data_IF_808305805586
#
_entry.id   IF_808305805586
#
_cell.length_a   1.000
_cell.length_b   1.000
_cell.length_c   1.000
_cell.angle_alpha   90.00
_cell.angle_beta   90.00
_cell.angle_gamma   90.00
#
_symmetry.space_group_name_H-M   'P 1'
#
loop_
_entity.id
_entity.type
_entity.pdbx_description
1 polymer ?
#
# COMPACT_ATOMS: atom_id res chain seq x y z
N UNK A 1 -4.21 -51.97 -48.11
CA UNK A 1 -4.65 -50.58 -47.87
C UNK A 1 -4.88 -49.85 -46.60
N UNK A 2 -6.10 -50.72 -46.35
CA UNK A 2 -6.80 -50.81 -44.82
C UNK A 2 -6.43 -51.10 -43.76
N UNK A 3 -5.40 -52.22 -43.98
CA UNK A 3 -5.14 -52.57 -42.19
C UNK A 3 -4.38 -52.03 -41.70
N UNK A 4 -3.32 -51.03 -43.07
CA UNK A 4 -2.56 -49.94 -42.73
C UNK A 4 -3.07 -48.78 -41.72
N UNK A 5 -4.25 -48.38 -41.96
CA UNK A 5 -5.16 -47.15 -41.44
C UNK A 5 -5.57 -47.32 -40.18
N UNK A 6 -5.76 -48.43 -39.75
CA UNK A 6 -6.44 -48.94 -38.44
C UNK A 6 -5.34 -49.12 -37.26
N UNK A 7 -4.33 -49.84 -37.90
CA UNK A 7 -2.84 -49.40 -36.74
C UNK A 7 -2.73 -48.10 -36.43
N UNK A 8 -2.56 -47.34 -37.40
CA UNK A 8 -2.58 -45.85 -37.00
C UNK A 8 -3.06 -44.99 -36.48
N UNK A 9 -4.79 -45.26 -36.67
CA UNK A 9 -5.95 -44.93 -35.16
C UNK A 9 -5.78 -45.67 -34.23
N UNK A 10 -5.65 -46.67 -33.70
CA UNK A 10 -4.94 -47.19 -32.64
C UNK A 10 -4.33 -46.91 -31.46
N UNK A 11 -3.01 -46.57 -32.39
CA UNK A 11 -1.72 -46.06 -31.83
C UNK A 11 -2.24 -44.96 -31.54
N UNK A 12 -2.65 -43.83 -31.72
CA UNK A 12 -3.17 -42.19 -31.74
C UNK A 12 -3.82 -42.54 -30.64
N UNK A 13 -5.43 -42.98 -30.47
CA UNK A 13 -5.82 -43.40 -29.50
C UNK A 13 -5.55 -43.52 -28.39
N UNK A 14 -4.70 -44.61 -28.39
CA UNK A 14 -3.65 -45.22 -27.36
C UNK A 14 -2.82 -44.07 -26.22
N UNK A 15 -2.33 -43.25 -27.29
CA UNK A 15 -1.64 -41.73 -26.93
C UNK A 15 -2.42 -40.60 -26.75
N UNK A 16 -3.70 -40.59 -26.88
CA UNK A 16 -4.43 -39.76 -26.66
C UNK A 16 -5.27 -40.30 -24.85
N UNK A 17 -5.23 -41.23 -24.44
CA UNK A 17 -6.17 -41.89 -23.78
C UNK A 17 -5.22 -41.68 -22.33
N UNK A 18 -3.37 -42.02 -23.05
CA UNK A 18 -2.53 -41.91 -22.02
C UNK A 18 -1.88 -40.59 -21.01
N UNK A 19 -2.69 -39.64 -22.24
CA UNK A 19 -2.09 -37.65 -21.81
C UNK A 19 -3.12 -37.47 -20.83
N UNK A 20 -4.31 -38.23 -21.18
CA UNK A 20 -5.65 -38.06 -20.30
C UNK A 20 -5.64 -38.55 -19.19
N UNK A 21 -4.86 -39.44 -18.49
CA UNK A 21 -4.67 -39.98 -17.11
C UNK A 21 -3.58 -39.38 -16.53
N UNK A 22 -2.77 -38.32 -16.90
CA UNK A 22 -1.66 -38.19 -15.91
C UNK A 22 -2.53 -36.52 -14.96
N UNK A 23 -3.96 -36.16 -15.68
CA UNK A 23 -4.41 -34.66 -15.06
C UNK A 23 -5.22 -35.01 -13.94
N UNK A 24 -5.45 -36.20 -13.54
CA UNK A 24 -6.58 -36.18 -12.15
C UNK A 24 -5.26 -36.65 -10.77
N UNK A 25 -4.34 -35.67 -10.88
CA UNK A 25 -3.48 -35.70 -9.33
C UNK A 25 -3.91 -35.08 -8.35
N UNK A 26 -4.66 -36.10 -7.45
CA UNK A 26 -5.67 -35.45 -6.40
C UNK A 26 -4.81 -34.18 -5.88
N UNK A 27 -5.38 -33.53 -5.99
CA UNK A 27 -4.89 -32.03 -4.99
C UNK A 27 -5.33 -32.15 -3.90
N UNK A 28 -4.72 -32.79 -2.99
CA UNK A 28 -4.79 -33.00 -1.39
C UNK A 28 -5.17 -31.50 -0.62
N UNK A 29 -6.18 -31.24 -0.72
CA UNK A 29 -6.50 -29.78 -0.08
C UNK A 29 -5.74 -29.90 1.40
N UNK A 30 -4.88 -30.29 1.61
CA UNK A 30 -3.86 -29.36 2.91
C UNK A 30 -4.06 -28.02 2.99
N UNK A 31 -4.49 -27.53 4.01
CA UNK A 31 -5.35 -26.27 4.55
C UNK A 31 -4.01 -25.62 4.55
N UNK A 32 -3.65 -23.80 3.94
CA UNK A 32 -2.52 -23.66 3.88
C UNK A 32 -2.00 -23.41 4.68
N UNK A 33 -0.79 -23.61 4.72
CA UNK A 33 0.51 -23.66 5.65
C UNK A 33 0.85 -21.95 6.17
N UNK A 34 1.11 -21.91 7.41
CA UNK A 34 1.92 -20.61 7.73
C UNK A 34 2.78 -19.90 6.39
N UNK A 35 3.91 -20.73 5.97
CA UNK A 35 4.47 -20.45 4.54
C UNK A 35 3.99 -20.12 3.39
N UNK A 36 2.82 -20.77 3.19
CA UNK A 36 1.89 -20.52 2.13
C UNK A 36 1.58 -18.94 2.03
N UNK A 37 0.60 -18.92 3.55
CA UNK A 37 0.20 -17.54 4.19
C UNK A 37 0.89 -16.35 3.51
N UNK A 38 2.53 -16.75 4.33
CA UNK A 38 3.64 -15.40 4.47
C UNK A 38 3.91 -15.42 2.53
N UNK A 39 3.93 -16.16 2.05
CA UNK A 39 4.56 -16.01 0.10
C UNK A 39 3.59 -15.09 -0.02
N UNK A 40 2.10 -15.67 -0.23
CA UNK A 40 1.49 -14.58 -0.28
C UNK A 40 1.15 -13.62 -0.34
N UNK A 41 1.13 -13.04 0.99
CA UNK A 41 1.73 -11.82 1.65
C UNK A 41 3.03 -11.22 1.32
N UNK A 42 4.15 -11.20 1.40
CA UNK A 42 5.24 -11.17 0.49
C UNK A 42 4.36 -10.46 -0.75
N UNK A 43 3.51 -11.01 -1.70
CA UNK A 43 3.36 -10.62 -2.81
C UNK A 43 2.52 -9.72 -2.86
N UNK A 44 1.60 -9.65 -2.02
CA UNK A 44 0.60 -8.60 -2.20
C UNK A 44 0.29 -7.46 -1.01
N UNK A 45 0.68 -8.13 0.50
CA UNK A 45 0.63 -6.87 1.38
C UNK A 45 0.55 -5.34 0.75
N UNK A 46 -0.14 -4.75 0.77
CA UNK A 46 -0.01 -3.08 0.89
C UNK A 46 1.15 -2.37 1.12
N UNK A 47 1.59 -2.73 2.85
CA UNK A 47 2.08 -2.07 3.38
C UNK A 47 4.07 -2.36 2.98
N UNK A 48 3.94 -3.74 2.45
CA UNK A 48 5.35 -3.95 1.86
C UNK A 48 5.21 -3.17 0.81
N UNK A 49 4.68 -3.28 -0.03
CA UNK A 49 4.37 -2.30 -1.45
C UNK A 49 4.96 -1.05 -1.48
N UNK A 50 4.12 -0.37 -0.18
CA UNK A 50 4.78 1.00 -0.12
C UNK A 50 6.21 1.29 0.87
N UNK A 51 6.34 0.17 1.50
CA UNK A 51 7.79 0.30 1.68
C UNK A 51 9.10 0.18 0.46
N UNK A 52 8.50 -0.54 -0.63
CA UNK A 52 9.30 -0.93 -1.16
C UNK A 52 9.50 0.34 -2.27
N UNK A 53 8.34 1.27 -3.10
CA UNK A 53 8.26 2.03 -3.23
C UNK A 53 8.75 3.37 -2.88
N UNK A 54 8.96 3.39 -1.19
CA UNK A 54 9.49 4.51 -0.72
C UNK A 54 11.23 4.21 -0.89
N UNK A 55 11.61 2.87 -0.85
CA UNK A 55 12.32 2.64 -0.78
C UNK A 55 13.23 2.89 -2.54
N UNK A 56 12.13 2.54 -3.49
CA UNK A 56 12.92 3.08 -5.02
C UNK A 56 13.31 4.83 -5.13
N UNK A 57 12.00 5.00 -4.60
CA UNK A 57 11.52 7.00 -4.61
C UNK A 57 13.37 7.58 -3.61
N UNK A 58 13.75 6.41 -2.94
CA UNK A 58 14.89 7.10 -1.68
C UNK A 58 16.12 6.57 -2.56
N UNK A 59 16.08 5.54 -3.34
CA UNK A 59 16.94 5.47 -4.56
C UNK A 59 17.95 6.27 -5.20
N UNK A 60 16.74 7.29 -6.11
CA UNK A 60 16.76 8.00 -6.68
C UNK A 60 17.73 9.31 -6.41
N UNK A 61 17.60 9.33 -4.90
CA UNK A 61 18.28 10.64 -4.31
C UNK A 61 20.00 10.77 -4.71
N UNK A 62 20.06 9.65 -5.13
CA UNK A 62 21.81 9.48 -5.25
C UNK A 62 22.29 10.28 -6.56
N UNK A 63 21.08 9.61 -7.66
CA UNK A 63 21.19 10.58 -9.12
C UNK A 63 21.07 11.80 -8.99
N UNK A 64 20.48 12.19 -8.35
CA UNK A 64 20.07 13.42 -7.74
C UNK A 64 21.05 14.30 -7.21
N UNK A 65 21.91 13.76 -6.27
CA UNK A 65 22.69 14.13 -5.46
C UNK A 65 24.35 14.18 -6.52
N UNK A 66 24.10 13.35 -7.50
CA UNK A 66 25.03 13.29 -8.68
C UNK A 66 25.07 14.58 -9.21
N UNK A 67 23.34 14.75 -9.49
CA UNK A 67 23.24 16.10 -10.68
C UNK A 67 23.95 17.01 -10.48
N UNK A 68 24.42 17.69 -9.40
CA UNK A 68 24.75 18.64 -8.55
C UNK A 68 26.12 18.98 -8.99
N UNK A 69 26.93 17.93 -9.34
CA UNK A 69 28.35 17.35 -10.28
C UNK A 69 28.73 17.64 -11.29
N UNK A 70 27.56 17.30 -12.15
CA UNK A 70 27.34 17.67 -13.83
C UNK A 70 27.31 18.94 -14.31
N UNK A 71 27.52 18.84 -15.47
CA UNK A 71 26.87 20.32 -16.08
C UNK A 71 25.52 20.44 -16.10
N UNK A 72 25.10 21.92 -15.90
CA UNK A 72 23.43 22.23 -16.05
C UNK A 72 23.70 23.08 -16.97
N UNK A 73 22.70 22.64 -17.86
CA UNK A 73 22.40 23.55 -19.47
C UNK A 73 20.85 24.08 -18.83
N UNK A 74 20.54 25.46 -18.99
CA UNK A 74 19.22 25.98 -18.81
C UNK A 74 18.98 26.25 -19.85
N UNK A 75 17.79 26.36 -20.81
CA UNK A 75 16.97 27.45 -21.54
C UNK A 75 15.84 28.10 -21.01
N UNK A 76 16.12 29.40 -21.44
CA UNK A 76 15.01 30.20 -20.90
C UNK A 76 14.31 31.01 -22.09
N UNK A 77 12.84 31.14 -22.56
CA UNK A 77 12.71 32.13 -23.57
C UNK A 77 11.43 33.36 -22.32
N UNK A 78 11.94 34.45 -23.10
CA UNK A 78 10.84 35.41 -22.25
C UNK A 78 10.72 35.96 -23.09
N UNK A 79 9.14 36.93 -23.11
CA UNK A 79 8.14 37.99 -24.09
C UNK A 79 7.67 38.78 -22.86
N UNK A 80 8.31 39.95 -23.19
CA UNK A 80 7.64 41.15 -22.38
C UNK A 80 6.76 42.31 -23.31
N UNK A 81 5.69 42.52 -23.19
CA UNK A 81 4.97 43.46 -23.78
C UNK A 81 4.76 44.90 -22.66
N UNK A 82 5.37 45.79 -22.89
CA UNK A 82 5.14 47.25 -21.57
C UNK A 82 4.94 48.53 -22.66
N UNK A 83 3.86 49.04 -22.42
CA UNK A 83 3.05 49.96 -22.44
C UNK A 83 3.33 50.89 -21.09
N UNK A 84 4.22 52.01 -21.64
CA UNK A 84 4.84 53.40 -20.91
C UNK A 84 4.03 54.42 -21.53
N UNK A 85 3.19 54.98 -20.73
CA UNK A 85 2.40 56.24 -20.84
C UNK A 85 3.21 57.00 -19.81
N UNK A 86 3.41 58.25 -19.98
CA UNK A 86 4.16 59.08 -19.37
C UNK A 86 3.84 60.64 -19.93
N UNK A 87 4.00 61.70 -19.41
CA UNK A 87 4.13 62.93 -19.63
C UNK A 87 5.42 63.52 -19.25
N UNK A 88 5.97 64.25 -20.58
CA UNK A 88 7.74 65.11 -20.24
C UNK A 88 6.63 66.78 -20.47
N UNK A 89 7.04 67.02 -19.04
CA UNK A 89 7.41 68.55 -19.09
C UNK A 89 8.11 69.17 -19.03
N UNK A 90 8.25 70.08 -20.07
CA UNK A 90 9.76 70.95 -20.40
C UNK A 90 9.42 72.37 -20.18
N UNK A 91 10.40 73.50 -19.40
CA UNK A 91 10.29 74.94 -18.91
C UNK A 91 11.42 75.19 -20.05
N UNK A 92 10.65 75.66 -20.70
CA UNK A 92 11.45 76.68 -21.92
C UNK A 92 11.67 78.12 -21.60
N UNK A 93 12.73 78.69 -21.19
CA UNK A 93 12.95 79.93 -20.60
C UNK A 93 13.70 80.95 -22.06
N UNK A 94 12.42 81.69 -22.13
CA UNK A 94 12.48 82.83 -23.27
C UNK A 94 13.30 83.92 -22.64
N UNK A 95 14.44 84.51 -23.04
CA UNK A 95 15.06 85.59 -22.95
C UNK A 95 15.06 86.42 -23.67
N UNK A 96 14.92 87.56 -23.59
CA UNK A 96 15.31 89.30 -24.71
C UNK A 96 16.43 88.89 -25.33
N UNK A 97 16.81 89.00 -26.75
CA UNK A 97 18.05 88.98 -27.50
C UNK A 97 18.99 90.27 -27.07
N UNK A 98 18.43 91.13 -26.80
CA UNK A 98 19.22 92.66 -26.21
C UNK A 98 19.62 92.97 -25.02
N UNK A 99 18.65 92.24 -24.15
CA UNK A 99 18.95 93.02 -22.50
C UNK A 99 19.61 92.33 -21.88
N UNK A 100 18.78 90.65 -22.37
CA UNK A 100 19.18 89.42 -21.60
C UNK A 100 18.09 88.74 -20.28
N UNK A 101 17.01 90.02 -20.20
CA UNK A 101 16.25 89.50 -19.12
C UNK A 101 15.09 88.43 -19.66
N UNK A 102 14.72 87.62 -18.71
CA UNK A 102 13.46 87.22 -18.69
C UNK A 102 12.10 87.25 -19.34
N UNK A 103 11.95 86.81 -20.48
CA UNK A 103 10.55 87.50 -20.84
C UNK A 103 9.75 86.45 -20.74
N UNK A 104 9.97 84.90 -20.64
CA UNK A 104 8.46 84.17 -20.40
C UNK A 104 9.41 83.31 -19.89
N UNK A 105 8.62 81.97 -19.19
CA UNK A 105 8.74 80.65 -18.90
C UNK A 105 7.33 79.90 -19.43
N UNK A 106 7.53 79.10 -20.44
CA UNK A 106 7.01 78.54 -21.68
C UNK A 106 6.98 77.10 -20.62
N UNK A 107 5.33 76.34 -20.72
CA UNK A 107 5.40 74.87 -19.84
C UNK A 107 4.80 74.06 -20.95
N UNK A 108 5.85 73.49 -21.70
CA UNK A 108 4.91 72.03 -22.70
C UNK A 108 5.19 71.18 -22.32
N UNK A 109 3.66 70.60 -21.95
CA UNK A 109 3.69 69.36 -21.77
C UNK A 109 3.20 68.24 -22.98
N UNK A 110 4.33 67.37 -23.27
CA UNK A 110 4.40 66.37 -24.33
C UNK A 110 3.74 64.85 -23.59
N UNK A 111 2.73 64.35 -23.80
CA UNK A 111 2.32 62.83 -23.59
C UNK A 111 3.04 62.44 -24.69
N UNK A 112 3.55 60.83 -24.54
CA UNK A 112 4.25 60.39 -25.14
C UNK A 112 3.87 58.48 -24.28
N UNK A 113 3.70 58.07 -25.62
CA UNK A 113 2.82 56.48 -25.58
C UNK A 113 4.33 55.63 -25.98
N UNK A 114 4.57 54.67 -25.54
CA UNK A 114 5.87 53.97 -25.91
C UNK A 114 5.90 52.74 -25.72
N UNK A 115 5.72 51.89 -26.62
CA UNK A 115 4.48 50.10 -26.74
C UNK A 115 6.15 49.66 -27.01
N UNK A 116 6.41 48.72 -25.89
CA UNK A 116 7.83 48.13 -26.84
C UNK A 116 7.46 46.64 -26.03
N UNK A 117 7.72 45.61 -26.95
CA UNK A 117 7.56 44.55 -27.49
C UNK A 117 8.87 43.69 -27.55
N UNK A 118 9.43 43.44 -26.22
CA UNK A 118 10.71 42.13 -25.94
C UNK A 118 10.86 40.62 -26.17
N UNK A 119 11.03 40.27 -27.10
CA UNK A 119 11.73 38.70 -27.00
C UNK A 119 12.97 38.41 -26.78
N UNK A 120 13.20 37.49 -25.59
CA UNK A 120 14.73 37.31 -24.98
C UNK A 120 14.79 35.97 -24.93
N UNK A 121 15.59 34.99 -25.50
CA UNK A 121 16.09 33.84 -25.28
C UNK A 121 17.42 34.02 -24.68
N UNK A 122 17.37 33.13 -23.88
CA UNK A 122 19.45 32.71 -23.03
C UNK A 122 19.37 30.96 -23.25
N UNK A 123 20.58 31.10 -23.27
CA UNK A 123 21.25 29.49 -22.90
C UNK A 123 22.12 29.67 -22.20
N UNK A 124 21.87 29.04 -20.63
CA UNK A 124 23.34 29.14 -19.81
C UNK A 124 23.83 27.64 -19.90
N UNK A 125 24.99 27.48 -19.85
CA UNK A 125 25.59 26.15 -19.25
C UNK A 125 26.86 26.31 -18.67
N UNK A 126 26.32 25.90 -16.93
CA UNK A 126 27.12 25.97 -15.92
C UNK A 126 27.18 24.64 -15.34
N UNK A 127 28.69 24.49 -15.23
CA UNK A 127 29.93 23.64 -14.30
C UNK A 127 30.32 23.80 -13.32
N UNK A 128 29.83 23.42 -12.12
CA UNK A 128 30.65 23.79 -11.26
C UNK A 128 32.50 22.89 -10.95
N UNK A 129 33.29 23.40 -10.86
CA UNK A 129 34.61 22.61 -10.79
C UNK A 129 34.74 22.06 -9.45
N UNK A 130 34.98 23.05 -8.41
CA UNK A 130 35.47 22.23 -7.27
C UNK A 130 34.04 22.99 -6.26
N UNK A 131 33.47 21.20 -5.86
CA UNK A 131 32.32 22.00 -4.86
C UNK A 131 32.11 21.00 -3.64
N UNK A 132 32.54 21.05 -2.74
CA UNK A 132 32.72 20.50 -1.38
C UNK A 132 31.61 20.05 -0.80
N UNK A 133 30.15 20.96 -1.39
CA UNK A 133 29.08 20.66 -0.38
C UNK A 133 27.93 19.91 -1.59
N UNK A 134 28.40 19.88 -3.03
CA UNK A 134 27.65 18.66 -3.38
C UNK A 134 28.55 17.23 -3.42
N UNK A 135 29.97 17.44 -2.92
CA UNK A 135 30.64 15.93 -2.83
C UNK A 135 29.95 15.34 -1.32
N UNK A 136 29.62 16.11 -0.36
CA UNK A 136 29.18 15.72 0.66
C UNK A 136 27.67 15.70 0.64
N UNK A 137 26.87 15.59 -0.48
CA UNK A 137 25.68 15.85 -0.33
C UNK A 137 25.82 14.50 -1.21
N UNK A 138 26.24 14.33 -1.90
CA UNK A 138 26.58 12.49 -2.55
C UNK A 138 26.62 11.75 -1.55
N UNK A 139 28.01 11.91 -0.77
CA UNK A 139 28.22 10.91 0.71
C UNK A 139 26.65 10.66 1.05
N UNK A 140 26.50 12.33 1.97
CA UNK A 140 24.95 11.58 2.87
C UNK A 140 23.99 10.66 1.81
N UNK A 141 23.94 11.23 0.47
CA UNK A 141 22.80 10.10 -0.30
C UNK A 141 23.08 8.87 -0.23
N UNK A 142 24.23 8.49 -0.39
CA UNK A 142 24.11 7.04 -0.22
C UNK A 142 24.59 6.61 1.20
N UNK A 143 24.09 7.19 2.31
CA UNK A 143 23.96 6.80 3.65
C UNK A 143 22.49 6.62 3.53
N UNK A 144 21.66 7.77 3.18
CA UNK A 144 19.88 8.04 2.97
C UNK A 144 19.42 6.70 2.15
N UNK A 145 20.27 6.01 1.13
CA UNK A 145 19.75 4.74 0.17
C UNK A 145 19.88 3.75 1.18
N UNK A 146 21.33 3.69 2.56
CA UNK A 146 21.93 2.52 2.86
C UNK A 146 20.62 2.61 4.14
N UNK A 147 20.40 3.38 4.50
CA UNK A 147 19.09 3.57 5.26
C UNK A 147 17.82 3.04 5.15
N UNK A 148 17.31 3.49 4.05
CA UNK A 148 16.45 2.78 3.64
C UNK A 148 16.62 1.52 2.83
N UNK A 149 17.18 1.22 2.98
CA UNK A 149 17.60 -0.35 1.98
C UNK A 149 17.15 -0.99 3.68
N UNK A 150 17.76 -0.44 4.81
CA UNK A 150 17.38 -1.10 6.24
C UNK A 150 16.10 -1.22 6.65
N UNK A 151 15.50 0.01 6.29
CA UNK A 151 13.80 0.77 6.68
C UNK A 151 13.02 -0.76 5.98
N UNK A 152 13.11 -0.63 4.96
CA UNK A 152 12.82 -2.48 4.10
C UNK A 152 12.86 -3.45 4.61
N UNK A 153 14.02 -3.90 4.98
CA UNK A 153 14.08 -5.33 6.28
C UNK A 153 13.55 -5.30 7.00
N UNK A 154 13.14 -3.94 8.12
CA UNK A 154 12.24 -4.08 8.78
C UNK A 154 11.08 -4.04 8.76
N UNK A 155 10.48 -3.56 7.68
CA UNK A 155 9.11 -3.89 6.75
C UNK A 155 8.85 -5.36 6.67
N UNK A 156 10.00 -5.89 5.79
CA UNK A 156 9.52 -7.10 5.56
C UNK A 156 9.40 -7.97 6.95
N UNK A 157 10.45 -7.53 7.95
CA UNK A 157 10.16 -8.51 9.55
C UNK A 157 8.69 -8.18 10.40
N UNK A 158 8.69 -6.66 10.06
CA UNK A 158 7.43 -6.78 10.70
C UNK A 158 5.96 -7.32 9.67
N UNK A 159 6.00 -7.97 8.32
CA UNK A 159 5.21 -8.12 7.87
C UNK A 159 4.99 -9.49 8.53
N UNK A 160 6.17 -10.27 8.32
CA UNK A 160 6.57 -11.46 9.21
C UNK A 160 5.84 -11.62 10.69
N UNK A 161 5.65 -10.63 11.77
CA UNK A 161 5.15 -10.76 12.81
C UNK A 161 3.49 -10.90 12.72
N UNK A 162 3.17 -9.79 11.21
CA UNK A 162 1.62 -9.38 11.13
C UNK A 162 0.74 -10.73 10.52
N UNK A 163 1.49 -11.41 9.78
CA UNK A 163 0.93 -12.50 8.99
C UNK A 163 0.90 -13.50 10.29
N UNK A 164 2.40 -13.86 11.16
CA UNK A 164 2.01 -14.53 12.44
C UNK A 164 0.91 -14.37 12.98
N UNK A 165 0.78 -13.22 13.75
CA UNK A 165 -0.16 -13.27 14.48
C UNK A 165 -1.70 -13.30 13.75
N UNK A 166 -1.87 -12.34 12.32
CA UNK A 166 -3.35 -12.53 12.03
C UNK A 166 -3.57 -14.36 11.58
N UNK A 167 -2.31 -15.07 11.49
CA UNK A 167 -3.10 -16.62 10.98
C UNK A 167 -3.41 -17.46 12.77
N UNK A 168 -3.07 -17.23 13.60
CA UNK A 168 -3.01 -17.67 14.39
C UNK A 168 -4.57 -17.14 15.26
N UNK A 169 -4.77 -15.69 15.31
CA UNK A 169 -5.98 -15.44 15.37
C UNK A 169 -7.10 -15.97 14.55
N UNK A 170 -6.87 -16.06 13.63
CA UNK A 170 -7.93 -16.98 12.92
C UNK A 170 -8.24 -18.53 13.46
N UNK A 171 -7.20 -19.02 13.44
CA UNK A 171 -7.11 -20.52 14.53
C UNK A 171 -7.59 -20.22 15.70
N UNK A 172 -7.52 -19.75 16.53
CA UNK A 172 -8.20 -19.19 17.86
C UNK A 172 -9.42 -18.47 17.92
N UNK A 173 -10.24 -17.93 16.63
CA UNK A 173 -11.16 -17.60 16.33
C UNK A 173 -11.98 -19.16 16.50
N UNK A 174 -11.36 -19.69 15.34
CA UNK A 174 -12.07 -20.70 14.55
C UNK A 174 -12.38 -21.99 15.56
N UNK A 175 -11.55 -22.14 16.67
CA UNK A 175 -11.23 -23.01 18.16
C UNK A 175 -12.32 -22.10 18.90
N UNK A 176 -12.65 -21.15 19.16
CA UNK A 176 -13.58 -20.52 20.04
C UNK A 176 -14.98 -20.84 19.27
N UNK A 177 -15.01 -20.54 17.98
CA UNK A 177 -16.63 -21.29 17.55
C UNK A 177 -16.88 -21.86 17.63
N UNK A 178 -16.09 -23.18 17.65
CA UNK A 178 -15.80 -24.66 18.03
C UNK A 178 -16.16 -24.85 18.85
N UNK A 179 -15.86 -24.35 20.12
CA UNK A 179 -16.32 -24.81 21.57
C UNK A 179 -17.98 -23.53 21.96
N UNK A 180 -18.04 -22.86 21.23
CA UNK A 180 -19.12 -22.22 21.49
C UNK A 180 -20.49 -23.07 20.95
N UNK A 181 -20.18 -23.28 19.75
CA UNK A 181 -20.85 -24.31 19.38
C UNK A 181 -21.38 -25.58 19.95
N UNK A 182 -20.16 -26.25 20.93
CA UNK A 182 -20.53 -27.30 21.44
C UNK A 182 -20.84 -27.12 22.94
N UNK A 183 -20.86 -26.00 23.31
CA UNK A 183 -21.58 -25.26 24.70
C UNK A 183 -23.32 -25.71 24.37
N UNK A 184 -23.16 -24.46 23.35
CA UNK A 184 -24.61 -24.95 22.41
C UNK A 184 -25.29 -25.65 22.94
N UNK A 185 -24.33 -26.32 21.98
CA UNK A 185 -25.17 -28.06 22.01
C UNK A 185 -25.87 -28.36 23.50
N UNK A 186 -24.59 -28.46 23.98
CA UNK A 186 -24.58 -29.25 25.30
C UNK A 186 -26.29 -28.03 26.43
N UNK A 187 -26.15 -27.44 26.29
CA UNK A 187 -27.20 -26.22 26.88
C UNK A 187 -28.75 -26.51 26.22
N UNK A 188 -28.53 -26.59 25.04
CA UNK A 188 -29.79 -26.88 24.59
C UNK A 188 -30.45 -27.94 24.70
N UNK A 189 -29.80 -29.14 25.56
CA UNK A 189 -29.89 -30.97 25.40
C UNK A 189 -30.70 -30.25 27.33
N UNK A 190 -29.86 -29.91 27.83
CA UNK A 190 -30.06 -29.45 29.30
C UNK A 190 -31.27 -28.50 29.42
N UNK A 191 -32.14 -27.57 28.48
CA UNK A 191 -33.41 -27.37 28.25
C UNK A 191 -34.26 -28.38 28.19
N UNK A 192 -34.26 -29.02 26.64
CA UNK A 192 -34.98 -30.39 26.85
C UNK A 192 -35.24 -30.91 28.15
N UNK A 193 -33.73 -31.74 28.61
CA UNK A 193 -34.25 -31.99 30.04
C UNK A 193 -34.87 -31.32 30.93
N UNK A 194 -34.78 -30.07 31.31
CA UNK A 194 -35.38 -29.41 32.03
C UNK A 194 -37.24 -29.05 31.77
N UNK A 195 -37.30 -29.13 30.58
CA UNK A 195 -38.76 -29.37 30.05
C UNK A 195 -39.91 -30.65 30.32
N UNK A 196 -38.98 -31.68 30.31
CA UNK A 196 -39.50 -32.73 30.75
C UNK A 196 -39.76 -33.50 32.10
N UNK A 197 -38.50 -32.92 33.22
CA UNK A 197 -38.77 -32.64 34.56
C UNK A 197 -40.27 -31.98 34.44
N UNK A 198 -40.22 -30.92 34.41
CA UNK A 198 -41.19 -30.18 34.17
C UNK A 198 -42.46 -30.55 34.21
N UNK A 199 -42.50 -31.50 33.44
CA UNK A 199 -43.92 -32.14 32.76
C UNK A 199 -44.40 -33.35 33.50
N UNK A 200 -43.18 -33.33 34.03
CA UNK A 200 -43.43 -34.52 35.19
C UNK A 200 -43.77 -33.93 36.80
N UNK A 201 -43.67 -32.89 36.78
CA UNK A 201 -44.09 -32.25 38.26
C UNK A 201 -42.79 -31.94 39.09
N UNK A 202 -41.61 -32.04 38.41
CA UNK A 202 -40.46 -32.36 39.58
C UNK A 202 -39.96 -31.10 39.80
N UNK A 203 -39.39 -29.80 38.76
CA UNK A 203 -39.39 -29.09 38.72
C UNK A 203 -40.21 -27.64 38.71
N UNK A 204 -39.73 -26.33 38.82
CA UNK A 204 -40.35 -25.12 38.76
C UNK A 204 -40.58 -24.68 37.37
N UNK A 205 -41.17 -24.09 37.41
CA UNK A 205 -41.39 -22.90 35.81
C UNK A 205 -40.18 -22.21 35.49
N UNK A 206 -39.72 -21.93 36.27
CA UNK A 206 -38.72 -20.79 36.85
C UNK A 206 -37.42 -21.46 36.70
N UNK A 207 -37.35 -22.54 36.47
CA UNK A 207 -36.18 -23.35 36.39
C UNK A 207 -36.12 -23.52 35.11
N UNK A 208 -37.19 -23.89 34.19
CA UNK A 208 -37.28 -23.27 32.43
C UNK A 208 -37.02 -22.00 32.27
N UNK A 209 -37.20 -21.47 32.51
CA UNK A 209 -37.38 -19.71 32.25
C UNK A 209 -35.86 -19.65 32.22
N UNK A 210 -35.03 -20.07 33.66
CA UNK A 210 -33.27 -20.07 33.97
C UNK A 210 -32.68 -20.68 32.42
N UNK A 211 -33.20 -21.70 32.36
CA UNK A 211 -32.53 -22.67 31.13
C UNK A 211 -32.83 -22.25 29.98
N UNK A 212 -33.61 -21.50 29.77
CA UNK A 212 -34.36 -20.56 28.80
C UNK A 212 -33.32 -19.30 28.09
N UNK A 213 -32.97 -18.49 29.27
CA UNK A 213 -32.28 -17.77 28.99
C UNK A 213 -30.63 -17.86 29.27
N UNK A 214 -30.29 -19.25 29.52
CA UNK A 214 -28.95 -19.88 29.60
C UNK A 214 -29.03 -20.21 27.91
N UNK A 215 -29.77 -20.68 27.21
CA UNK A 215 -30.07 -21.26 25.92
C UNK A 215 -29.79 -20.10 25.07
N UNK A 216 -30.65 -18.81 25.37
CA UNK A 216 -30.60 -17.51 24.43
C UNK A 216 -29.46 -16.77 24.32
N UNK A 217 -29.01 -16.77 25.89
CA UNK A 217 -27.36 -16.30 26.33
C UNK A 217 -26.32 -17.48 25.00
N UNK A 218 -26.46 -18.89 25.15
CA UNK A 218 -25.25 -19.40 24.15
C UNK A 218 -25.60 -19.22 22.78
N UNK A 219 -26.64 -18.93 21.88
CA UNK A 219 -26.87 -18.30 21.11
C UNK A 219 -26.35 -17.21 20.56
N UNK A 220 -26.17 -16.35 21.91
CA UNK A 220 -25.77 -14.80 21.41
C UNK A 220 -24.35 -14.82 21.32
N UNK A 221 -23.55 -15.90 22.18
CA UNK A 221 -22.13 -16.35 21.91
C UNK A 221 -21.80 -16.78 20.77
N UNK A 222 -22.51 -18.14 20.21
CA UNK A 222 -22.28 -18.39 18.95
C UNK A 222 -21.89 -17.27 18.06
N UNK A 223 -23.51 -16.36 17.54
CA UNK A 223 -23.53 -15.44 16.79
C UNK A 223 -21.64 -14.34 17.23
N UNK A 224 -21.87 -14.02 18.04
CA UNK A 224 -20.37 -13.32 18.35
C UNK A 224 -19.10 -13.84 17.99
N UNK A 225 -18.71 -15.23 18.69
CA UNK A 225 -18.00 -15.82 18.44
C UNK A 225 -17.74 -16.14 16.48
N UNK A 226 -19.04 -16.33 15.59
CA UNK A 226 -18.87 -16.28 14.11
C UNK A 226 -18.88 -15.10 13.68
N UNK A 227 -19.29 -13.44 14.37
CA UNK A 227 -18.53 -12.51 13.70
C UNK A 227 -17.13 -12.46 13.63
N UNK A 228 -16.54 -12.93 14.73
CA UNK A 228 -15.02 -12.45 15.46
C UNK A 228 -14.33 -13.62 13.86
N UNK A 229 -14.68 -14.34 14.01
CA UNK A 229 -13.81 -15.56 12.80
C UNK A 229 -14.12 -14.46 11.12
N UNK A 230 -15.44 -14.28 11.79
CA UNK A 230 -15.27 -13.46 10.00
C UNK A 230 -14.23 -12.20 9.84
N UNK A 231 -14.69 -11.39 11.12
CA UNK A 231 -13.58 -9.98 11.36
C UNK A 231 -12.13 -10.54 10.75
N UNK A 232 -11.92 -12.02 11.90
CA UNK A 232 -10.14 -12.13 11.88
C UNK A 232 -9.76 -12.62 10.33
N UNK A 233 -10.97 -13.37 9.63
CA UNK A 233 -10.57 -13.84 8.15
C UNK A 233 -10.16 -12.43 7.42
N UNK A 234 -11.31 -11.69 7.65
CA UNK A 234 -11.06 -10.01 6.46
C UNK A 234 -9.72 -9.76 7.28
N UNK A 235 -9.41 -9.85 8.24
CA UNK A 235 -7.71 -9.15 8.51
C UNK A 235 -6.35 -9.85 7.86
N UNK A 236 -6.70 -11.00 7.71
CA UNK A 236 -5.99 -11.65 7.15
C UNK A 236 -5.64 -11.75 5.71
N UNK A 237 -6.98 -11.23 5.16
CA UNK A 237 -6.91 -11.14 3.31
C UNK A 237 -6.74 -9.93 3.48
N UNK A 238 -6.58 -8.95 4.15
CA UNK A 238 -6.16 -7.62 3.71
C UNK A 238 -4.59 -7.65 4.10
N UNK A 239 -4.00 -8.78 4.34
CA UNK A 239 -2.42 -9.35 4.11
C UNK A 239 -2.13 -9.71 2.82
N UNK A 240 -3.15 -10.23 2.90
CA UNK A 240 -2.61 -11.72 1.54
C UNK A 240 -3.31 -11.33 0.38
N UNK A 241 -4.70 -10.61 0.59
CA UNK A 241 -5.38 -10.78 -0.77
C UNK A 241 -6.08 -11.74 -1.32
N UNK A 242 -5.66 -13.02 -0.33
CA UNK A 242 -6.56 -14.42 -1.16
C UNK A 242 -7.33 -14.79 0.94
N UNK A 243 -8.70 -15.55 0.25
CA UNK A 243 -9.01 -16.22 0.94
C UNK A 243 -9.07 -17.73 1.28
N UNK A 244 -8.16 -18.29 2.18
CA UNK A 244 -8.19 -19.38 2.22
C UNK A 244 -8.56 -20.13 3.00
N UNK A 245 -9.73 -21.30 2.59
CA UNK A 245 -10.87 -22.09 2.67
C UNK A 245 -10.34 -22.83 4.10
N UNK A 246 -9.48 -23.24 4.22
CA UNK A 246 -8.50 -23.71 5.58
C UNK A 246 -7.52 -23.51 5.94
N UNK A 247 -7.15 -22.94 7.40
CA UNK A 247 -5.92 -23.01 7.75
C UNK A 247 -5.11 -24.61 8.10
N UNK A 248 -4.06 -24.91 8.22
CA UNK A 248 -3.42 -26.09 8.69
C UNK A 248 -3.22 -25.42 9.89
N UNK A 249 -3.86 -26.65 10.89
CA UNK A 249 -3.25 -26.28 12.49
C UNK A 249 -1.69 -26.56 12.90
N UNK A 250 -1.22 -25.61 13.51
CA UNK A 250 0.58 -26.48 13.81
C UNK A 250 0.84 -27.78 14.40
N UNK A 251 1.44 -28.48 14.26
CA UNK A 251 1.81 -29.94 14.88
C UNK A 251 2.13 -29.41 16.03
N UNK A 252 1.67 -30.81 17.08
CA UNK A 252 2.23 -30.89 18.46
C UNK A 252 3.53 -30.53 19.00
N UNK A 253 4.57 -30.61 17.76
CA UNK A 253 6.00 -30.34 17.94
C UNK A 253 6.40 -29.71 17.63
N UNK A 254 6.24 -28.20 17.87
CA UNK A 254 7.08 -27.06 16.98
C UNK A 254 7.99 -26.65 17.73
N UNK A 255 9.08 -26.78 17.36
CA UNK A 255 10.65 -26.21 17.80
C UNK A 255 11.07 -24.53 18.20
N UNK A 256 10.22 -24.59 20.33
CA UNK A 256 10.59 -23.90 20.36
C UNK A 256 12.29 -23.28 20.29
N UNK A 257 12.40 -22.61 19.59
CA UNK A 257 13.96 -21.99 19.09
C UNK A 257 13.92 -20.56 20.29
N UNK A 258 14.63 -20.68 21.10
CA UNK A 258 15.19 -19.18 21.58
C UNK A 258 15.92 -18.71 21.35
N UNK A 259 15.79 -17.42 20.52
CA UNK A 259 16.97 -16.69 19.96
C UNK A 259 17.57 -16.38 21.30
N UNK A 260 19.14 -16.56 20.89
CA UNK A 260 20.23 -16.08 21.81
C UNK A 260 20.35 -15.29 21.76
N UNK A 261 20.20 -14.47 22.66
CA UNK A 261 20.33 -12.67 22.99
C UNK A 261 21.75 -12.50 22.44
N UNK A 262 22.19 -11.68 21.55
CA UNK A 262 23.28 -11.47 21.72
C UNK A 262 23.64 -9.70 22.23
#
# INVERSE_FOLDING_TARGET
MEECFLEVMGNKLIKLASVVAVLVIPFVTNGASLIDIYEDALINDPRLKEAYANKQAIIESKPQALSLLLPKLTASSTFSDSDTNGNNTFQRRIFDPITGDLLAVTTDNTQFVQETDSFQWEVTLQQSIIDASAWMNLKKANKIVAQAEVDYLSAEQDLMVRVCNAYFDVLAAQDTLESEQAARAAIEKQLDQSRKRYEVGIIAITDIQEAQAAFDQSIASEISAKRNLATTKELLREITDNYPEKLQKPGANMPLIMPNPQ
#
